data_IF_471312002905
#
_entry.id   IF_471312002905
#
_cell.length_a   1.000
_cell.length_b   1.000
_cell.length_c   1.000
_cell.angle_alpha   90.00
_cell.angle_beta   90.00
_cell.angle_gamma   90.00
#
_symmetry.space_group_name_H-M   'P 1'
#
loop_
_entity.id
_entity.type
_entity.pdbx_description
1 polymer ?
#
# COMPACT_ATOMS: atom_id res chain seq x y z
N UNK A 1 -4.86 36.51 14.33
CA UNK A 1 -4.42 35.89 15.69
C UNK A 1 -4.38 34.25 15.18
N UNK A 2 -2.87 33.66 15.28
CA UNK A 2 -2.76 31.80 15.18
C UNK A 2 -2.80 31.33 16.10
N UNK A 3 -4.27 30.46 16.08
CA UNK A 3 -4.37 29.37 17.38
C UNK A 3 -3.12 28.37 17.66
N UNK A 4 -2.51 28.83 18.22
CA UNK A 4 -1.03 27.78 19.26
C UNK A 4 -2.06 26.60 19.90
N UNK A 5 -1.71 25.57 19.13
CA UNK A 5 -1.97 24.29 19.04
C UNK A 5 -1.04 23.48 20.31
N UNK A 6 -1.74 22.83 21.80
CA UNK A 6 -1.21 22.83 22.36
C UNK A 6 -0.37 21.45 21.97
N UNK A 7 1.12 21.52 22.39
CA UNK A 7 2.09 19.88 21.97
C UNK A 7 1.56 18.49 22.62
N UNK A 8 0.73 18.46 23.42
CA UNK A 8 0.17 17.43 23.69
C UNK A 8 -0.82 16.90 22.83
N UNK A 9 -1.83 18.18 22.64
CA UNK A 9 -2.91 17.39 21.22
C UNK A 9 -1.63 17.06 19.82
N UNK A 10 -1.24 17.96 19.66
CA UNK A 10 -0.13 17.70 18.41
C UNK A 10 0.29 16.55 18.25
N UNK A 11 0.98 15.54 19.47
CA UNK A 11 1.42 14.44 19.61
C UNK A 11 -0.15 13.17 19.36
N UNK A 12 -0.60 13.76 20.37
CA UNK A 12 -2.08 12.68 20.40
C UNK A 12 -2.59 12.86 18.62
N UNK A 13 -2.75 13.84 18.30
CA UNK A 13 -3.31 14.00 16.84
C UNK A 13 -2.23 13.35 15.87
N UNK A 14 -0.89 12.91 15.75
CA UNK A 14 0.26 12.10 15.02
C UNK A 14 0.26 10.67 15.72
N UNK A 15 -0.23 10.29 17.00
CA UNK A 15 -0.45 9.00 17.61
C UNK A 15 -1.70 8.48 16.79
N UNK A 16 -2.95 8.69 16.54
CA UNK A 16 -4.16 8.41 16.05
C UNK A 16 -3.69 8.45 14.82
N UNK A 17 -2.86 9.35 13.76
CA UNK A 17 -3.00 8.86 12.40
C UNK A 17 -2.25 7.71 12.29
N UNK A 18 -1.12 7.53 12.78
CA UNK A 18 -0.37 6.20 13.10
C UNK A 18 -1.07 5.16 13.21
N UNK A 19 -1.80 5.01 14.13
CA UNK A 19 -2.67 3.85 14.21
C UNK A 19 -3.58 3.88 13.49
N UNK A 20 -4.39 4.82 12.71
CA UNK A 20 -4.93 4.57 11.21
C UNK A 20 -4.39 4.23 10.14
N UNK A 21 -3.14 4.81 10.11
CA UNK A 21 -2.37 3.80 9.23
C UNK A 21 -2.16 3.03 9.17
N UNK A 22 -1.44 2.38 10.09
CA UNK A 22 -1.24 0.95 10.63
C UNK A 22 -2.06 -0.09 10.44
N UNK A 23 -3.80 0.13 10.32
CA UNK A 23 -4.43 0.05 10.28
C UNK A 23 -4.89 -0.83 8.88
N UNK A 24 -4.97 0.53 8.34
CA UNK A 24 -5.17 0.25 6.81
C UNK A 24 -4.08 -0.48 6.12
N UNK A 25 -2.82 -0.20 6.39
CA UNK A 25 -2.04 -1.12 6.14
C UNK A 25 -1.91 -2.78 6.67
N UNK A 26 -2.17 -3.10 7.35
CA UNK A 26 -2.62 -4.20 7.96
C UNK A 26 -4.05 -4.99 7.44
N UNK A 27 -4.82 -4.02 7.03
CA UNK A 27 -5.65 -4.98 5.76
C UNK A 27 -5.71 -4.70 4.96
N UNK A 28 -5.13 -4.22 4.30
CA UNK A 28 -4.58 -4.22 2.98
C UNK A 28 -3.69 -5.32 2.58
N UNK A 29 -2.78 -5.59 3.37
CA UNK A 29 -2.28 -6.61 3.43
C UNK A 29 -3.19 -7.73 3.61
N UNK A 30 -3.70 -8.33 4.49
CA UNK A 30 -4.70 -9.12 5.24
C UNK A 30 -5.39 -9.25 3.75
N UNK A 31 -6.28 -8.25 2.72
CA UNK A 31 -6.49 -8.38 1.90
C UNK A 31 -5.36 -8.97 0.46
N UNK A 32 -5.06 -8.70 0.17
CA UNK A 32 -3.29 -9.52 -0.61
C UNK A 32 -2.93 -10.61 -0.12
N UNK A 33 -2.88 -11.25 0.88
CA UNK A 33 -2.41 -12.34 1.23
C UNK A 33 -3.85 -13.22 1.09
N UNK A 34 -5.08 -12.78 1.50
CA UNK A 34 -6.11 -13.51 1.33
C UNK A 34 -6.50 -14.93 0.46
N UNK A 35 -6.02 -15.09 -0.73
CA UNK A 35 -6.20 -16.27 -1.72
C UNK A 35 -4.90 -16.49 -1.71
N UNK A 36 -5.10 -18.02 -2.11
CA UNK A 36 -3.93 -18.91 -2.82
C UNK A 36 -2.62 -18.11 -3.97
N UNK A 37 -4.17 -17.63 -4.52
CA UNK A 37 -3.53 -17.30 -6.42
C UNK A 37 -2.59 -15.78 -5.78
N UNK A 38 -3.20 -14.63 -5.30
CA UNK A 38 -2.40 -13.27 -5.02
C UNK A 38 -0.89 -13.45 -3.96
N UNK A 39 -1.10 -14.94 -3.38
CA UNK A 39 0.09 -14.99 -2.38
C UNK A 39 1.58 -15.37 -3.55
N UNK A 40 0.83 -16.61 -4.45
CA UNK A 40 1.68 -16.81 -5.21
C UNK A 40 2.32 -15.66 -6.54
N UNK A 41 1.15 -14.46 -6.99
CA UNK A 41 1.61 -13.77 -8.09
C UNK A 41 2.67 -12.45 -6.92
N UNK A 42 2.47 -12.67 -5.64
CA UNK A 42 3.41 -11.77 -4.92
C UNK A 42 4.58 -12.20 -4.90
N UNK A 43 4.73 -13.23 -4.42
CA UNK A 43 6.38 -14.64 -4.20
C UNK A 43 6.64 -14.42 -5.60
N UNK A 44 6.01 -13.96 -6.55
CA UNK A 44 6.47 -14.01 -8.40
C UNK A 44 7.41 -13.04 -8.19
N UNK A 45 6.45 -11.65 -7.93
CA UNK A 45 6.63 -10.95 -8.35
C UNK A 45 8.60 -9.81 -7.56
N UNK A 46 8.08 -10.47 -5.94
CA UNK A 46 9.16 -10.09 -5.44
C UNK A 46 10.83 -11.15 -5.80
N UNK A 47 10.62 -12.58 -6.37
CA UNK A 47 11.57 -13.42 -6.79
C UNK A 47 12.21 -12.83 -8.39
N UNK A 48 11.29 -11.87 -9.07
CA UNK A 48 11.71 -11.37 -9.58
C UNK A 48 13.04 -10.33 -9.75
N UNK A 49 14.08 -10.73 -10.74
CA UNK A 49 15.15 -9.55 -10.82
C UNK A 49 14.18 -8.01 -11.45
N UNK A 50 14.22 -7.23 -10.69
CA UNK A 50 13.94 -5.84 -10.87
C UNK A 50 13.87 -5.54 -12.73
N UNK A 51 12.81 -5.92 -13.88
CA UNK A 51 13.02 -4.99 -14.96
C UNK A 51 12.50 -3.96 -14.61
N UNK A 52 13.29 -2.64 -14.67
CA UNK A 52 13.07 -1.02 -14.55
C UNK A 52 12.10 -0.81 -15.79
N UNK A 53 11.47 -1.80 -16.57
CA UNK A 53 10.51 -1.54 -17.97
C UNK A 53 8.97 -1.22 -17.32
N UNK A 54 8.90 -0.13 -16.80
CA UNK A 54 7.65 0.52 -16.82
C UNK A 54 6.62 0.51 -18.29
N UNK A 55 5.57 -0.46 -17.84
CA UNK A 55 4.49 -0.76 -19.21
C UNK A 55 3.72 0.35 -19.70
N UNK A 56 3.43 1.07 -20.82
CA UNK A 56 2.97 1.76 -21.35
C UNK A 56 1.18 1.20 -21.17
N UNK A 57 -0.02 2.24 -21.14
CA UNK A 57 -1.11 1.99 -21.34
C UNK A 57 -1.44 0.73 -22.13
N UNK A 58 -1.03 0.75 -23.56
CA UNK A 58 -1.33 -0.04 -24.53
C UNK A 58 -0.48 -1.29 -24.54
N UNK A 59 0.60 -1.35 -23.73
CA UNK A 59 0.82 -2.75 -23.43
C UNK A 59 0.60 -3.51 -22.21
N UNK A 60 -0.12 -2.33 -20.83
CA UNK A 60 -0.64 -3.35 -20.14
C UNK A 60 -2.41 -3.45 -21.09
N UNK A 61 -2.55 -2.86 -22.04
CA UNK A 61 -4.10 -3.57 -22.37
C UNK A 61 -4.04 -4.73 -23.06
N UNK A 62 -2.81 -5.19 -23.24
CA UNK A 62 -2.69 -6.46 -24.17
C UNK A 62 -2.36 -8.07 -23.19
N UNK A 63 -2.20 -7.06 -22.05
CA UNK A 63 -2.37 -7.96 -20.44
C UNK A 63 -3.65 -8.43 -20.25
N UNK A 64 -4.99 -7.60 -20.89
CA UNK A 64 -6.02 -7.35 -19.96
C UNK A 64 -6.83 -8.81 -20.45
N UNK A 65 -6.35 -9.74 -21.55
CA UNK A 65 -7.11 -11.06 -22.08
C UNK A 65 -7.46 -11.68 -20.87
N UNK A 66 -8.61 -11.87 -20.42
CA UNK A 66 -9.38 -12.71 -19.44
C UNK A 66 -10.94 -12.26 -19.77
#
# INVERSE_FOLDING_TARGET
MNKMIPIDKKLQTKNQKARSLNQQVSQETQYLLSTSANRKALQKGMGQSHNDKILTPEEWDKLKIF
#
